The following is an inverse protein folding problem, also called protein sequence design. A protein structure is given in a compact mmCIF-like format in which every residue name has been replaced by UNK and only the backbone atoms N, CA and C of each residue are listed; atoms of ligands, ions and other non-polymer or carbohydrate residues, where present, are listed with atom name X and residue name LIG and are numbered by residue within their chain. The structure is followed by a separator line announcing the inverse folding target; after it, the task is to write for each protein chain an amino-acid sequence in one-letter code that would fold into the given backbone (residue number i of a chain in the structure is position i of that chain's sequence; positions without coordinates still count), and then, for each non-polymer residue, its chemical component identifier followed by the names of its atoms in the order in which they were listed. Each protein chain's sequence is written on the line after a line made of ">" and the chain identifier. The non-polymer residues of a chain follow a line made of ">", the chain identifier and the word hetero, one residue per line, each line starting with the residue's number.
data_IF_522783040578
#
_entry.id   IF_522783040578
#
_cell.length_a   1.000
_cell.length_b   1.000
_cell.length_c   1.000
_cell.angle_alpha   90.00
_cell.angle_beta   90.00
_cell.angle_gamma   90.00
#
_symmetry.space_group_name_H-M   'P 1'
#
loop_
_entity.id
_entity.type
_entity.pdbx_description
1 polymer ?
#
# COMPACT_ATOMS: atom_id res chain seq x y z
N UNK A 1 46.65 15.54 29.43
CA UNK A 1 45.59 15.26 30.04
C UNK A 1 44.43 16.60 29.42
N UNK A 2 44.31 17.06 29.44
CA UNK A 2 43.18 18.74 28.87
C UNK A 2 42.51 17.94 27.71
N UNK A 3 43.39 17.43 26.98
CA UNK A 3 42.57 17.45 25.17
C UNK A 3 41.55 15.85 24.91
N UNK A 4 41.89 15.33 26.09
CA UNK A 4 41.05 13.71 25.94
C UNK A 4 39.54 14.19 26.51
N UNK A 5 39.43 15.11 27.59
CA UNK A 5 37.60 15.36 27.92
C UNK A 5 37.15 16.34 27.81
N UNK A 6 37.74 17.02 26.42
CA UNK A 6 37.24 18.27 25.21
C UNK A 6 36.71 17.55 24.17
N UNK A 7 37.31 16.03 23.55
CA UNK A 7 36.86 15.59 22.51
C UNK A 7 35.66 14.42 22.74
N UNK A 8 35.78 14.35 24.26
CA UNK A 8 34.28 13.34 25.05
C UNK A 8 33.34 14.35 25.29
N UNK A 9 33.32 15.54 25.66
CA UNK A 9 32.17 16.09 25.73
C UNK A 9 31.86 16.95 24.22
N UNK A 10 32.97 17.17 22.77
CA UNK A 10 32.16 17.48 21.56
C UNK A 10 31.32 15.99 20.96
N UNK A 11 31.83 14.87 21.46
CA UNK A 11 30.89 13.67 20.60
C UNK A 11 29.51 13.88 21.67
N UNK A 12 30.04 13.75 23.10
CA UNK A 12 28.65 13.94 23.70
C UNK A 12 27.61 14.70 23.31
N UNK A 13 28.10 16.30 22.93
CA UNK A 13 27.17 17.15 22.44
C UNK A 13 26.84 16.94 21.28
N UNK A 14 27.66 16.21 20.07
CA UNK A 14 27.38 15.84 18.99
C UNK A 14 26.59 15.07 18.56
N UNK A 15 26.20 14.04 19.51
CA UNK A 15 25.54 12.58 19.58
C UNK A 15 24.32 13.25 20.24
N UNK A 16 24.53 14.58 21.06
CA UNK A 16 23.31 15.05 21.11
C UNK A 16 21.97 15.95 20.69
N UNK A 17 22.83 16.62 20.16
CA UNK A 17 22.39 17.55 18.80
C UNK A 17 21.98 16.74 17.56
N UNK A 18 22.48 15.77 17.39
CA UNK A 18 21.84 14.67 16.44
C UNK A 18 20.57 13.97 16.83
N UNK A 19 20.91 13.50 18.08
CA UNK A 19 19.43 12.99 18.22
C UNK A 19 18.37 13.78 18.53
N UNK A 20 18.87 15.57 19.15
CA UNK A 20 17.83 16.17 19.46
C UNK A 20 16.79 16.37 17.77
N UNK A 21 17.75 17.04 16.44
CA UNK A 21 17.34 17.11 15.59
C UNK A 21 16.59 15.91 14.64
N UNK A 22 17.25 14.90 15.15
CA UNK A 22 16.17 13.84 14.60
C UNK A 22 14.77 13.57 15.34
N UNK A 23 14.51 13.67 16.43
CA UNK A 23 13.69 13.51 17.57
C UNK A 23 12.84 14.52 16.88
N UNK A 24 13.15 15.63 17.03
CA UNK A 24 11.93 17.00 16.31
C UNK A 24 11.56 16.34 14.69
N UNK A 25 12.23 15.98 14.32
CA UNK A 25 12.03 15.63 12.53
C UNK A 25 10.99 14.91 12.74
N UNK A 26 11.14 13.74 13.42
CA UNK A 26 10.64 12.45 13.46
C UNK A 26 8.96 13.00 14.32
N UNK A 27 9.26 13.72 15.15
CA UNK A 27 7.88 13.96 15.89
C UNK A 27 6.96 15.13 14.83
N UNK A 28 7.51 16.07 13.95
CA UNK A 28 6.82 16.68 12.81
C UNK A 28 6.64 15.82 12.27
N UNK A 29 7.09 14.83 11.29
CA UNK A 29 6.69 14.17 10.54
C UNK A 29 5.46 12.79 10.95
N UNK A 30 5.59 12.48 12.37
CA UNK A 30 4.20 11.77 12.86
C UNK A 30 3.07 12.49 13.68
N UNK A 31 3.36 13.86 13.56
CA UNK A 31 2.48 14.58 13.75
C UNK A 31 1.53 14.82 12.09
N UNK A 32 2.46 15.21 11.43
CA UNK A 32 1.70 15.68 10.39
C UNK A 32 0.70 14.15 9.33
N UNK A 33 1.74 13.66 9.68
CA UNK A 33 1.27 11.51 8.89
C UNK A 33 -0.20 11.56 9.78
N UNK A 34 -0.29 11.77 11.32
CA UNK A 34 -1.24 11.90 12.15
C UNK A 34 -2.76 12.35 11.73
N UNK A 35 -2.22 13.85 11.53
CA UNK A 35 -3.31 15.13 11.10
C UNK A 35 -3.86 15.06 10.16
N UNK A 36 -3.03 14.31 9.08
CA UNK A 36 -3.45 13.79 7.51
C UNK A 36 -4.35 12.65 7.41
N UNK A 37 -3.55 11.85 8.29
CA UNK A 37 -4.72 10.45 8.79
C UNK A 37 -6.41 10.91 8.99
N UNK A 38 -6.23 11.75 10.10
CA UNK A 38 -7.42 11.80 10.53
C UNK A 38 -8.04 12.48 9.56
N UNK A 39 -7.77 13.49 8.52
CA UNK A 39 -8.95 14.60 8.26
C UNK A 39 -8.99 13.66 6.93
N UNK A 40 -8.38 12.58 6.76
CA UNK A 40 -8.57 11.66 5.39
C UNK A 40 -9.53 10.77 6.24
N UNK A 41 -9.83 10.07 7.02
CA UNK A 41 -10.60 9.35 7.64
C UNK A 41 -11.61 10.41 8.13
N UNK A 42 -12.10 11.13 8.71
CA UNK A 42 -13.41 12.02 8.40
C UNK A 42 -13.86 12.63 7.20
N UNK A 43 -13.30 13.07 6.21
CA UNK A 43 -13.83 13.10 5.25
C UNK A 43 -14.05 12.01 4.66
N UNK A 44 -13.49 10.62 4.15
CA UNK A 44 -14.20 9.49 4.20
C UNK A 44 -15.33 8.61 4.75
N UNK A 45 -15.66 8.66 6.17
CA UNK A 45 -16.82 9.01 6.77
C UNK A 45 -17.83 9.69 6.51
N UNK A 46 -17.77 10.71 6.37
CA UNK A 46 -18.80 12.06 6.09
C UNK A 46 -19.06 11.32 4.66
N UNK A 47 -18.21 11.14 3.58
CA UNK A 47 -18.80 10.64 2.48
C UNK A 47 -19.55 10.00 2.09
N UNK A 48 -19.24 8.44 2.95
CA UNK A 48 -20.06 7.41 3.30
C UNK A 48 -21.28 7.32 3.53
N UNK A 49 -21.48 8.83 4.76
CA UNK A 49 -22.43 9.07 5.25
C UNK A 49 -23.87 9.17 4.68
N UNK A 50 -23.01 10.60 3.71
CA UNK A 50 -23.61 11.10 2.63
C UNK A 50 -24.20 10.39 1.63
N UNK A 51 -23.29 9.51 1.31
CA UNK A 51 -23.68 8.53 0.48
C UNK A 51 -24.69 7.37 0.47
N UNK A 52 -24.56 6.96 1.92
CA UNK A 52 -25.47 6.04 2.26
C UNK A 52 -27.44 6.91 2.37
N UNK A 53 -27.43 8.30 2.43
CA UNK A 53 -28.76 8.84 3.05
C UNK A 53 -29.32 9.19 1.05
N UNK A 54 -28.07 9.28 0.47
CA UNK A 54 -28.54 9.72 -1.20
C UNK A 54 -28.29 7.98 -2.12
N UNK A 55 -28.26 7.32 -2.33
CA UNK A 55 -27.89 6.08 -2.61
C UNK A 55 -29.65 5.59 -2.95
N UNK A 56 -29.87 5.19 -4.32
CA UNK A 56 -31.14 4.72 -4.60
C UNK A 56 -31.12 3.35 -5.07
N UNK A 57 -31.45 2.27 -4.93
CA UNK A 57 -31.23 0.89 -5.21
C UNK A 57 -32.19 0.83 -6.34
N UNK A 58 -31.48 0.20 -7.40
CA UNK A 58 -32.05 0.21 -8.58
C UNK A 58 -33.19 -1.36 -8.45
N UNK A 59 -34.34 -1.45 -8.93
CA UNK A 59 -35.01 -2.65 -9.00
C UNK A 59 -34.40 -3.55 -9.75
N UNK A 60 -34.01 -3.70 -10.81
CA UNK A 60 -33.42 -3.77 -12.13
C UNK A 60 -32.46 -3.30 -12.72
N UNK A 61 -31.30 -4.31 -13.32
CA UNK A 61 -30.18 -3.86 -14.12
C UNK A 61 -30.42 -3.63 -15.81
N UNK A 62 -32.11 -4.26 -15.79
CA UNK A 62 -32.38 -4.58 -17.29
C UNK A 62 -33.39 -3.44 -17.87
N UNK A 63 -33.46 -2.01 -17.33
CA UNK A 63 -34.24 -0.81 -17.30
C UNK A 63 -33.49 0.18 -17.49
N UNK A 64 -32.81 0.86 -18.05
CA UNK A 64 -32.76 2.16 -17.67
C UNK A 64 -33.37 3.10 -17.11
N UNK A 65 -33.16 3.82 -15.82
CA UNK A 65 -33.92 4.23 -14.92
C UNK A 65 -33.72 5.67 -15.31
N UNK A 66 -34.02 6.18 -16.52
CA UNK A 66 -33.84 7.49 -16.69
C UNK A 66 -34.27 8.55 -15.83
N UNK A 67 -34.99 8.36 -14.67
CA UNK A 67 -36.02 9.07 -13.29
C UNK A 67 -34.91 9.08 -12.81
N UNK A 68 -33.83 8.59 -12.56
CA UNK A 68 -32.54 8.66 -11.55
C UNK A 68 -31.07 8.91 -12.51
N UNK A 69 -31.54 9.83 -13.09
CA UNK A 69 -30.61 10.76 -14.01
C UNK A 69 -30.05 11.51 -13.31
N UNK A 70 -28.76 11.51 -13.15
CA UNK A 70 -27.91 12.84 -11.76
C UNK A 70 -28.07 12.18 -10.64
N UNK A 71 -28.50 10.77 -10.17
CA UNK A 71 -28.55 10.29 -8.91
C UNK A 71 -27.27 9.38 -8.28
N UNK A 72 -27.47 9.16 -6.81
CA UNK A 72 -26.09 7.87 -6.60
C UNK A 72 -27.35 7.05 -6.86
N UNK A 73 -26.78 6.02 -7.51
CA UNK A 73 -27.62 4.71 -7.74
C UNK A 73 -26.87 3.46 -7.28
N UNK A 74 -27.70 2.72 -6.61
CA UNK A 74 -27.09 1.15 -6.71
C UNK A 74 -27.33 0.21 -7.94
N UNK A 75 -26.80 -0.49 -8.30
CA UNK A 75 -26.96 -1.87 -9.40
C UNK A 75 -26.42 -2.68 -9.16
N UNK A 76 -26.60 -4.16 -9.31
CA UNK A 76 -26.28 -5.30 -9.06
C UNK A 76 -26.32 -6.19 -10.01
N UNK A 77 -25.56 -6.88 -10.91
CA UNK A 77 -25.71 -8.05 -11.58
C UNK A 77 -24.03 -8.63 -12.41
N UNK A 78 -24.33 -9.04 -13.13
CA UNK A 78 -23.12 -9.74 -13.66
C UNK A 78 -22.81 -8.72 -14.81
N UNK A 79 -21.49 -8.72 -14.66
CA UNK A 79 -20.61 -7.91 -15.73
C UNK A 79 -20.67 -8.17 -16.85
N UNK A 80 -20.71 -7.63 -18.16
CA UNK A 80 -20.92 -7.94 -19.72
C UNK A 80 -19.79 -7.40 -20.24
N UNK A 81 -18.82 -7.82 -21.30
CA UNK A 81 -18.11 -7.24 -21.70
C UNK A 81 -17.97 -7.29 -23.12
N UNK A 82 -18.16 -6.11 -24.11
CA UNK A 82 -17.91 -6.66 -25.56
C UNK A 82 -17.00 -5.74 -26.04
N UNK A 83 -15.90 -5.56 -27.16
CA UNK A 83 -15.71 -6.91 -27.18
C UNK A 83 -14.77 -7.71 -26.55
N UNK A 84 -14.54 -9.27 -26.49
CA UNK A 84 -13.54 -9.66 -25.67
C UNK A 84 -12.30 -9.07 -26.19
N UNK A 85 -11.44 -9.18 -24.98
CA UNK A 85 -9.81 -9.14 -24.47
C UNK A 85 -9.52 -9.60 -25.76
N UNK A 86 -8.14 -9.17 -26.28
CA UNK A 86 -7.35 -10.38 -27.19
C UNK A 86 -5.91 -10.20 -26.94
N UNK A 87 -5.07 -11.29 -26.79
CA UNK A 87 -3.76 -10.99 -27.39
C UNK A 87 -3.32 -11.83 -28.52
N UNK A 88 -3.18 -11.51 -29.71
CA UNK A 88 -3.29 -12.13 -30.78
C UNK A 88 -1.63 -12.71 -31.42
N UNK A 89 -1.00 -12.21 -30.19
CA UNK A 89 0.47 -13.44 -30.51
C UNK A 89 0.10 -14.19 -29.68
N UNK A 90 -0.41 -14.64 -28.78
CA UNK A 90 -0.60 -16.00 -28.19
C UNK A 90 -2.43 -16.41 -28.22
N UNK A 91 -3.02 -16.38 -29.44
CA UNK A 91 -4.01 -16.59 -29.24
C UNK A 91 -4.98 -16.61 -28.06
N UNK A 92 -4.80 -15.86 -27.04
CA UNK A 92 -5.17 -15.52 -26.34
C UNK A 92 -6.72 -14.84 -25.97
N UNK A 93 -7.71 -15.11 -25.81
CA UNK A 93 -8.87 -14.30 -25.88
C UNK A 93 -10.07 -14.56 -24.77
N UNK A 94 -10.48 -13.50 -23.84
CA UNK A 94 -10.92 -13.57 -22.55
C UNK A 94 -11.92 -12.37 -22.31
N UNK A 95 -13.71 -12.53 -21.77
CA UNK A 95 -14.44 -11.76 -21.57
C UNK A 95 -14.16 -11.19 -20.26
N UNK A 96 -13.29 -9.75 -20.18
CA UNK A 96 -12.95 -9.72 -18.54
C UNK A 96 -12.80 -7.83 -18.98
N UNK A 97 -12.63 -7.46 -17.86
CA UNK A 97 -12.32 -6.08 -17.80
C UNK A 97 -11.24 -5.66 -18.15
N UNK A 98 -10.16 -6.67 -17.52
CA UNK A 98 -8.98 -6.57 -18.13
C UNK A 98 -7.93 -6.94 -17.81
N UNK A 99 -7.46 -7.56 -19.29
CA UNK A 99 -6.26 -8.48 -19.44
C UNK A 99 -4.81 -7.62 -19.52
N UNK A 100 -3.74 -8.47 -18.55
CA UNK A 100 -2.57 -7.96 -18.56
C UNK A 100 -1.60 -9.55 -18.74
N UNK A 101 -0.86 -9.34 -19.73
CA UNK A 101 0.11 -10.30 -20.17
C UNK A 101 1.77 -9.62 -19.18
N UNK A 102 2.39 -10.28 -18.67
CA UNK A 102 3.32 -10.58 -17.91
C UNK A 102 4.25 -11.21 -18.24
N UNK A 103 5.26 -10.34 -18.42
CA UNK A 103 6.40 -11.00 -19.34
C UNK A 103 7.53 -10.86 -18.64
N UNK A 104 9.03 -11.94 -18.43
CA UNK A 104 9.81 -12.08 -17.52
C UNK A 104 11.14 -12.65 -18.39
N UNK A 105 12.14 -11.82 -17.95
CA UNK A 105 13.19 -12.36 -18.82
C UNK A 105 14.17 -12.93 -17.35
N UNK A 106 14.54 -14.17 -17.83
CA UNK A 106 15.63 -14.82 -17.43
C UNK A 106 17.11 -14.39 -17.86
N UNK A 107 17.59 -13.86 -16.29
CA UNK A 107 18.77 -12.85 -16.42
C UNK A 107 19.87 -13.57 -14.96
N UNK A 108 20.72 -12.91 -15.06
CA UNK A 108 21.67 -12.86 -13.18
C UNK A 108 21.48 -11.66 -13.17
N UNK A 109 21.18 -12.26 -11.64
CA UNK A 109 21.15 -11.07 -10.39
C UNK A 109 22.19 -11.38 -9.67
N UNK A 110 22.92 -10.20 -8.51
CA UNK A 110 23.70 -10.29 -7.96
C UNK A 110 22.92 -10.06 -6.57
N UNK A 111 23.42 -11.01 -5.30
CA UNK A 111 22.84 -10.97 -4.15
C UNK A 111 24.28 -10.40 -3.16
N UNK A 112 23.79 -8.93 -3.07
CA UNK A 112 24.91 -8.56 -2.06
C UNK A 112 24.71 -9.03 -0.39
N UNK A 113 23.95 -9.75 0.09
CA UNK A 113 24.04 -9.49 1.60
C UNK A 113 23.81 -11.68 1.76
N UNK A 114 24.28 -12.08 0.35
CA UNK A 114 24.85 -13.31 1.02
C UNK A 114 26.25 -13.89 1.60
N UNK A 115 25.85 -13.87 2.49
CA UNK A 115 27.69 -13.83 3.29
C UNK A 115 28.02 -12.86 4.72
N UNK A 116 26.70 -11.90 5.20
CA UNK A 116 26.90 -11.35 5.91
C UNK A 116 26.92 -12.21 7.59
N UNK A 117 26.23 -13.45 7.16
CA UNK A 117 25.82 -14.29 8.66
C UNK A 117 27.11 -15.62 9.20
N UNK A 118 28.33 -14.81 8.77
CA UNK A 118 29.51 -15.59 9.36
C UNK A 118 29.49 -15.11 11.19
N UNK A 119 29.20 -16.13 11.48
CA UNK A 119 29.53 -15.97 13.50
C UNK A 119 30.78 -15.85 13.52
N UNK A 120 31.24 -14.74 14.29
CA UNK A 120 32.62 -13.95 14.52
C UNK A 120 32.31 -15.47 15.93
N UNK A 121 33.93 -16.18 15.80
CA UNK A 121 34.51 -16.43 16.97
C UNK A 121 35.41 -15.32 17.50
N UNK A 122 35.18 -14.96 19.13
CA UNK A 122 36.06 -14.05 19.58
C UNK A 122 37.44 -14.39 19.83
N UNK A 123 38.30 -14.00 18.99
CA UNK A 123 39.78 -14.40 18.85
C UNK A 123 40.50 -14.01 17.53
N UNK A 124 40.12 -14.04 16.49
CA UNK A 124 40.95 -13.70 15.10
C UNK A 124 40.38 -12.12 14.82
N UNK A 125 41.58 -11.30 14.96
CA UNK A 125 41.78 -10.44 14.56
C UNK A 125 42.14 -9.88 13.41
N UNK A 126 41.63 -10.47 12.24
CA UNK A 126 41.83 -10.32 10.76
C UNK A 126 40.90 -9.38 10.16
N UNK A 127 41.75 -8.06 9.52
CA UNK A 127 40.70 -6.95 8.45
C UNK A 127 39.18 -7.88 7.52
N UNK A 128 38.20 -7.54 8.54
CA UNK A 128 37.04 -8.16 7.77
C UNK A 128 36.93 -7.51 6.62
N UNK A 129 36.91 -8.85 5.36
CA UNK A 129 36.84 -8.93 3.62
C UNK A 129 35.65 -8.76 4.01
N UNK A 130 34.61 -7.92 3.40
CA UNK A 130 33.30 -8.19 2.86
C UNK A 130 33.08 -9.05 2.28
N UNK A 131 31.96 -10.12 2.44
CA UNK A 131 31.80 -11.03 2.05
C UNK A 131 31.60 -10.51 0.68
N UNK A 132 32.16 -11.29 -0.32
CA UNK A 132 31.94 -11.70 -2.21
C UNK A 132 30.10 -11.53 -2.65
N UNK A 133 30.32 -11.39 -3.32
CA UNK A 133 28.63 -10.89 -3.75
C UNK A 133 28.57 -12.37 -4.12
N UNK A 134 27.38 -12.64 -4.34
CA UNK A 134 26.84 -13.84 -4.76
C UNK A 134 26.00 -13.75 -6.13
N UNK A 135 25.83 -14.58 -7.11
CA UNK A 135 25.59 -14.92 -8.66
C UNK A 135 24.72 -15.59 -8.66
N UNK A 136 23.20 -15.47 -9.18
CA UNK A 136 22.06 -16.57 -9.63
C UNK A 136 21.59 -16.16 -10.75
N UNK A 137 20.39 -17.01 -11.70
CA UNK A 137 19.94 -16.76 -12.53
C UNK A 137 18.45 -16.76 -12.52
N UNK A 138 17.96 -15.61 -12.56
CA UNK A 138 16.02 -15.40 -11.61
C UNK A 138 15.71 -15.17 -12.96
N UNK A 139 14.14 -15.51 -13.62
CA UNK A 139 13.18 -14.97 -14.23
C UNK A 139 12.81 -13.11 -13.40
N UNK A 140 12.86 -12.44 -14.07
CA UNK A 140 12.92 -10.90 -13.95
C UNK A 140 11.75 -10.30 -14.42
N UNK A 141 11.22 -9.35 -14.46
CA UNK A 141 9.98 -8.22 -14.74
C UNK A 141 10.61 -7.34 -15.63
N UNK A 142 12.00 -7.02 -14.81
CA UNK A 142 12.41 -5.80 -15.52
C UNK A 142 13.85 -5.74 -15.96
N UNK A 143 14.39 -5.16 -16.74
CA UNK A 143 15.90 -4.94 -17.35
C UNK A 143 16.95 -4.94 -15.63
N UNK A 144 17.85 -6.09 -15.40
CA UNK A 144 18.71 -6.55 -14.65
C UNK A 144 20.15 -5.75 -15.12
N UNK A 145 20.11 -4.32 -14.82
CA UNK A 145 22.17 -3.47 -15.65
C UNK A 145 23.06 -4.56 -14.54
N UNK A 146 23.45 -5.34 -15.71
CA UNK A 146 24.43 -6.42 -15.11
C UNK A 146 25.94 -5.63 -15.13
N UNK A 147 26.28 -4.30 -16.15
CA UNK A 147 27.13 -3.34 -15.32
C UNK A 147 27.04 -2.98 -14.55
N UNK A 148 26.11 -2.79 -13.57
CA UNK A 148 26.66 -2.24 -12.18
C UNK A 148 26.69 -3.54 -10.82
N UNK A 149 27.03 -4.60 -11.45
CA UNK A 149 27.40 -5.68 -10.83
C UNK A 149 28.80 -5.71 -10.33
N UNK A 150 29.05 -5.99 -9.39
CA UNK A 150 30.66 -5.98 -8.49
C UNK A 150 31.61 -6.95 -9.47
N UNK A 151 31.08 -7.70 -10.04
CA UNK A 151 31.72 -8.73 -11.19
C UNK A 151 31.16 -9.09 -12.33
N UNK A 152 31.03 -7.93 -13.69
CA UNK A 152 30.07 -8.10 -14.56
C UNK A 152 30.75 -9.10 -15.53
N UNK A 153 32.12 -9.50 -15.69
CA UNK A 153 32.44 -10.50 -16.38
C UNK A 153 31.98 -12.14 -16.23
N UNK A 154 31.25 -12.47 -16.91
CA UNK A 154 30.40 -13.98 -17.15
C UNK A 154 28.99 -13.94 -16.95
N UNK A 155 28.63 -12.41 -16.70
CA UNK A 155 27.21 -12.34 -15.72
C UNK A 155 26.29 -11.28 -16.78
N UNK A 156 26.57 -11.15 -17.79
CA UNK A 156 26.17 -10.23 -19.27
C UNK A 156 24.63 -10.51 -19.09
N UNK A 157 24.07 -9.80 -19.03
CA UNK A 157 22.37 -9.40 -19.54
C UNK A 157 21.86 -8.68 -20.28
N UNK A 158 20.63 -9.35 -21.48
CA UNK A 158 20.62 -8.14 -22.34
C UNK A 158 20.05 -6.97 -21.91
N UNK A 159 20.03 -5.71 -23.18
CA UNK A 159 20.40 -4.58 -22.79
C UNK A 159 18.70 -4.02 -23.00
N UNK A 160 17.74 -4.67 -23.87
CA UNK A 160 16.23 -4.75 -23.63
C UNK A 160 15.20 -5.82 -23.64
N UNK A 161 14.47 -5.80 -23.28
CA UNK A 161 13.11 -6.30 -23.56
C UNK A 161 12.42 -6.63 -25.30
N UNK A 162 12.71 -7.68 -26.07
CA UNK A 162 12.08 -7.62 -27.20
C UNK A 162 10.12 -8.17 -27.06
N UNK A 163 10.02 -8.40 -25.88
CA UNK A 163 8.44 -8.14 -25.57
C UNK A 163 8.02 -7.27 -24.34
N UNK A 164 7.10 -6.99 -24.43
CA UNK A 164 6.78 -6.00 -23.13
C UNK A 164 5.56 -6.55 -22.53
N UNK A 165 5.71 -6.09 -21.32
CA UNK A 165 4.61 -6.39 -20.62
C UNK A 165 3.25 -5.49 -20.91
N UNK A 166 2.12 -5.77 -20.74
CA UNK A 166 0.75 -4.90 -21.20
C UNK A 166 -0.27 -5.31 -20.50
N UNK A 167 -1.33 -4.15 -20.46
CA UNK A 167 -2.29 -4.01 -19.50
C UNK A 167 -3.75 -3.67 -20.47
N UNK A 168 -4.56 -4.36 -20.91
CA UNK A 168 -5.22 -4.26 -22.10
C UNK A 168 -6.73 -3.82 -20.97
N UNK A 169 -7.83 -2.66 -21.49
CA UNK A 169 -8.81 -2.53 -20.34
C UNK A 169 -9.99 -2.51 -21.66
N UNK A 170 -11.34 -3.67 -21.29
CA UNK A 170 -12.44 -3.92 -22.44
C UNK A 170 -12.73 -2.33 -22.50
N UNK A 171 -13.50 -2.22 -24.01
CA UNK A 171 -14.13 -0.61 -24.26
C UNK A 171 -15.51 -0.59 -23.65
N UNK A 172 -15.90 -1.92 -23.65
CA UNK A 172 -17.34 -1.71 -23.14
C UNK A 172 -17.55 -2.74 -21.81
N UNK A 173 -17.76 -2.01 -20.97
CA UNK A 173 -18.34 -2.91 -19.48
C UNK A 173 -19.71 -2.21 -18.85
N UNK A 174 -20.43 -3.41 -19.01
CA UNK A 174 -21.64 -3.18 -18.33
C UNK A 174 -22.30 -4.35 -17.44
N UNK A 175 -23.29 -3.95 -16.74
CA UNK A 175 -23.56 -4.21 -15.40
C UNK A 175 -25.50 -4.02 -15.90
N UNK A 176 -25.88 -5.24 -16.36
CA UNK A 176 -27.32 -5.12 -17.86
C UNK A 176 -27.34 -4.07 -18.47
N UNK A 177 -28.13 -2.70 -18.24
CA UNK A 177 -27.83 -1.64 -19.10
C UNK A 177 -27.22 -0.52 -18.54
N UNK A 178 -26.31 -0.99 -17.53
CA UNK A 178 -25.53 0.21 -17.06
C UNK A 178 -24.08 0.28 -17.52
N UNK A 179 -23.61 1.06 -18.24
CA UNK A 179 -22.22 1.23 -18.60
C UNK A 179 -21.43 1.54 -17.39
N UNK A 180 -19.87 0.75 -17.28
CA UNK A 180 -19.55 1.38 -16.66
C UNK A 180 -18.06 2.57 -17.05
N UNK A 181 -17.55 3.62 -16.14
CA UNK A 181 -17.01 4.41 -16.63
C UNK A 181 -15.10 3.89 -16.51
N UNK A 182 -14.04 4.43 -17.34
CA UNK A 182 -13.24 4.18 -16.93
C UNK A 182 -12.27 4.25 -16.04
N UNK A 183 -13.05 5.03 -14.69
CA UNK A 183 -12.65 5.20 -13.77
C UNK A 183 -12.84 3.78 -12.99
N UNK A 184 -14.28 3.49 -13.08
CA UNK A 184 -14.50 2.09 -11.92
C UNK A 184 -13.66 1.06 -12.89
N UNK A 185 -13.18 0.90 -14.04
CA UNK A 185 -12.38 -0.01 -14.64
C UNK A 185 -11.68 0.00 -13.83
N UNK A 186 -10.45 0.69 -14.05
CA UNK A 186 -9.33 0.89 -13.18
C UNK A 186 -9.13 0.36 -11.76
N UNK A 187 -10.41 0.19 -11.31
CA UNK A 187 -10.28 0.06 -10.01
C UNK A 187 -10.47 -1.75 -9.79
N UNK A 188 -10.29 -2.22 -10.81
CA UNK A 188 -9.96 -4.16 -11.48
C UNK A 188 -8.26 -4.72 -11.46
N UNK A 189 -7.76 -4.60 -10.23
CA UNK A 189 -6.41 -4.46 -9.42
C UNK A 189 -6.22 -5.80 -8.90
N UNK A 190 -7.82 -6.70 -9.00
CA UNK A 190 -7.24 -8.16 -8.49
C UNK A 190 -6.89 -9.57 -9.63
N UNK A 191 -5.51 -9.69 -10.00
CA UNK A 191 -5.17 -10.10 -11.28
C UNK A 191 -5.73 -11.47 -11.09
N UNK A 192 -6.43 -12.65 -12.17
CA UNK A 192 -5.84 -13.98 -11.30
C UNK A 192 -5.00 -14.42 -12.53
N UNK A 193 -4.16 -15.46 -12.34
CA UNK A 193 -3.37 -16.46 -13.43
C UNK A 193 -4.48 -16.81 -14.31
N UNK A 194 -4.83 -17.36 -15.95
CA UNK A 194 -5.38 -18.22 -16.68
C UNK A 194 -3.96 -18.21 -17.86
N UNK A 195 -4.48 -18.72 -18.65
CA UNK A 195 -3.49 -19.16 -19.84
C UNK A 195 -4.44 -19.75 -20.90
N UNK A 196 -3.95 -19.66 -21.98
CA UNK A 196 -5.09 -20.16 -23.49
C UNK A 196 -5.21 -21.21 -23.22
N UNK A 197 -5.84 -21.62 -24.24
CA UNK A 197 -6.34 -23.00 -24.58
C UNK A 197 -5.30 -23.88 -25.71
N UNK A 198 -5.19 -23.20 -26.85
CA UNK A 198 -3.88 -23.22 -28.36
C UNK A 198 -2.39 -22.79 -27.40
N UNK A 199 -1.65 -23.97 -28.06
CA UNK A 199 -0.25 -23.47 -28.11
C UNK A 199 -0.35 -22.14 -29.83
N UNK A 200 0.44 -21.65 -29.56
CA UNK A 200 0.67 -20.17 -30.18
C UNK A 200 1.10 -20.91 -31.67
N UNK A 201 1.06 -20.84 -32.75
CA UNK A 201 1.64 -20.66 -34.29
C UNK A 201 2.49 -20.42 -34.40
N UNK A 202 3.87 -21.20 -34.49
CA UNK A 202 4.96 -20.86 -34.52
C UNK A 202 6.50 -21.27 -34.51
N UNK A 203 6.26 -22.47 -33.68
CA UNK A 203 7.05 -23.57 -33.69
C UNK A 203 8.29 -23.21 -32.22
N UNK A 204 8.46 -21.90 -32.35
CA UNK A 204 9.47 -21.07 -31.00
C UNK A 204 8.96 -21.18 -29.69
N UNK A 205 7.41 -21.08 -29.58
CA UNK A 205 7.03 -20.81 -28.31
C UNK A 205 6.25 -21.71 -27.83
N UNK A 206 6.56 -22.91 -26.52
CA UNK A 206 5.98 -23.65 -25.58
C UNK A 206 5.26 -23.31 -24.77
N UNK A 207 4.09 -24.11 -24.43
CA UNK A 207 3.41 -24.17 -23.72
C UNK A 207 3.77 -24.98 -22.48
N UNK A 208 3.64 -24.97 -21.06
CA UNK A 208 3.99 -25.42 -20.20
C UNK A 208 3.91 -25.01 -19.02
N UNK A 209 2.76 -25.72 -17.97
CA UNK A 209 2.23 -25.10 -16.60
C UNK A 209 1.02 -23.93 -16.69
N UNK A 210 0.86 -23.57 -18.02
CA UNK A 210 -0.05 -22.37 -18.29
C UNK A 210 1.05 -21.02 -18.31
N UNK A 211 2.10 -21.26 -18.70
CA UNK A 211 2.82 -20.35 -19.48
C UNK A 211 3.15 -20.29 -20.50
N UNK A 212 3.66 -19.43 -21.42
CA UNK A 212 4.24 -19.68 -22.35
C UNK A 212 5.73 -19.53 -22.58
N UNK A 213 6.77 -20.05 -22.97
CA UNK A 213 8.14 -19.76 -23.21
C UNK A 213 8.56 -19.85 -24.23
N UNK A 214 9.43 -19.00 -24.78
CA UNK A 214 10.60 -18.53 -25.58
C UNK A 214 12.26 -19.42 -25.29
N UNK A 215 12.31 -20.42 -25.31
CA UNK A 215 13.14 -21.00 -24.95
C UNK A 215 13.41 -22.31 -25.72
N UNK A 216 14.82 -22.76 -25.90
CA UNK A 216 15.17 -24.18 -26.26
C UNK A 216 15.12 -25.29 -25.33
N UNK A 217 15.03 -24.87 -24.09
CA UNK A 217 14.59 -26.01 -22.99
C UNK A 217 14.28 -25.31 -22.01
N UNK A 218 12.83 -25.69 -21.54
CA UNK A 218 12.32 -25.35 -20.32
C UNK A 218 12.98 -25.34 -18.93
N UNK A 219 13.21 -26.40 -18.89
CA UNK A 219 14.43 -27.09 -17.91
C UNK A 219 15.54 -26.53 -17.46
N UNK A 220 16.00 -25.55 -18.52
CA UNK A 220 17.47 -25.23 -18.64
C UNK A 220 17.74 -24.00 -19.43
N UNK A 221 16.72 -22.88 -18.76
CA UNK A 221 16.55 -21.66 -19.78
C UNK A 221 17.46 -20.84 -19.04
N UNK A 222 18.18 -20.28 -20.63
CA UNK A 222 19.25 -19.59 -20.75
C UNK A 222 18.99 -17.76 -20.25
N UNK A 223 20.05 -16.71 -20.39
CA UNK A 223 19.97 -15.58 -19.99
C UNK A 223 20.00 -15.04 -21.81
N UNK A 224 18.45 -14.25 -21.41
CA UNK A 224 17.81 -13.54 -22.40
C UNK A 224 16.23 -14.27 -23.15
N UNK A 225 16.13 -15.70 -22.77
CA UNK A 225 14.96 -16.49 -22.61
C UNK A 225 13.74 -15.52 -21.84
N UNK A 226 12.79 -15.85 -22.51
CA UNK A 226 11.38 -15.08 -22.03
C UNK A 226 9.93 -16.09 -21.53
N UNK A 227 9.61 -15.51 -20.43
CA UNK A 227 8.31 -16.28 -20.01
C UNK A 227 7.19 -15.33 -19.77
N UNK A 228 6.20 -15.78 -20.83
CA UNK A 228 4.54 -14.98 -20.19
C UNK A 228 3.98 -15.54 -19.84
N UNK A 229 3.49 -15.07 -18.71
CA UNK A 229 1.90 -15.68 -18.29
C UNK A 229 0.84 -14.35 -18.16
N UNK A 230 -0.65 -15.01 -19.04
CA UNK A 230 -1.45 -14.05 -18.66
C UNK A 230 -2.43 -13.77 -17.33
N UNK A 231 -3.00 -12.78 -17.48
CA UNK A 231 -4.15 -12.75 -16.42
C UNK A 231 -5.37 -11.84 -16.37
N UNK A 232 -6.24 -11.87 -16.18
CA UNK A 232 -7.72 -11.30 -16.17
C UNK A 232 -7.96 -10.46 -14.88
N UNK A 233 -8.49 -9.60 -14.72
CA UNK A 233 -9.33 -8.95 -13.77
C UNK A 233 -10.55 -8.95 -14.03
N UNK A 234 -11.84 -9.27 -13.39
CA UNK A 234 -13.40 -8.83 -13.83
C UNK A 234 -13.92 -9.60 -14.71
N UNK A 235 -14.27 -11.08 -14.67
CA UNK A 235 -14.89 -11.81 -15.33
C UNK A 235 -15.95 -11.62 -16.05
N UNK A 236 -16.65 -11.87 -17.22
CA UNK A 236 -17.82 -11.31 -18.09
C UNK A 236 -19.00 -12.25 -17.46
N UNK A 237 -18.82 -12.89 -16.47
CA UNK A 237 -20.16 -13.32 -16.27
C UNK A 237 -20.52 -13.48 -13.61
N UNK A 238 -18.99 -12.64 -13.50
CA UNK A 238 -18.89 -12.30 -11.83
C UNK A 238 -19.89 -11.69 -11.96
N UNK A 239 -20.82 -11.60 -10.76
CA UNK A 239 -21.98 -10.77 -10.05
C UNK A 239 -20.65 -9.39 -9.47
N UNK A 240 -21.30 -8.12 -9.76
CA UNK A 240 -20.52 -6.90 -9.04
C UNK A 240 -21.69 -6.15 -8.51
N UNK A 241 -21.83 -5.96 -6.79
CA UNK A 241 -22.50 -4.70 -6.72
C UNK A 241 -21.45 -3.14 -6.76
N UNK A 242 -22.38 -2.11 -6.96
CA UNK A 242 -21.94 -1.00 -7.43
C UNK A 242 -22.79 0.37 -6.97
N UNK A 243 -21.95 1.02 -6.33
CA UNK A 243 -22.62 1.97 -6.31
C UNK A 243 -22.27 3.69 -7.04
N UNK A 244 -22.59 4.34 -7.74
CA UNK A 244 -22.66 5.58 -8.20
C UNK A 244 -23.40 6.54 -8.94
N UNK A 245 -22.66 7.32 -9.18
CA UNK A 245 -23.55 8.67 -9.95
C UNK A 245 -24.18 7.95 -11.38
N UNK A 246 -25.44 8.49 -11.60
CA UNK A 246 -25.96 7.80 -12.91
C UNK A 246 -25.53 9.12 -13.91
N UNK A 247 -25.24 8.65 -15.09
CA UNK A 247 -24.94 9.91 -15.92
C UNK A 247 -25.83 9.53 -17.26
N UNK A 248 -26.72 9.69 -18.02
CA UNK A 248 -27.75 9.36 -18.50
C UNK A 248 -27.52 7.65 -18.43
N UNK A 249 -26.73 6.81 -19.14
CA UNK A 249 -27.00 5.04 -19.06
C UNK A 249 -25.59 4.62 -18.64
N UNK A 250 -24.59 5.91 -18.00
CA UNK A 250 -23.19 5.70 -17.64
C UNK A 250 -22.76 5.97 -16.39
N UNK A 251 -22.88 4.49 -15.53
CA UNK A 251 -22.24 4.83 -14.13
C UNK A 251 -20.70 5.22 -13.80
N UNK A 252 -20.47 6.40 -13.30
CA UNK A 252 -19.59 7.33 -12.52
C UNK A 252 -19.47 7.28 -11.45
N UNK A 253 -18.15 7.40 -10.62
CA UNK A 253 -17.90 7.12 -9.22
C UNK A 253 -18.47 8.39 -8.82
N UNK A 254 -19.15 8.34 -7.62
CA UNK A 254 -19.83 9.14 -6.43
C UNK A 254 -18.64 10.27 -6.06
N UNK A 255 -19.28 11.31 -6.56
CA UNK A 255 -18.89 12.57 -6.01
C UNK A 255 -19.36 13.19 -4.72
N UNK A 256 -18.81 12.83 -3.96
CA UNK A 256 -19.54 13.91 -2.47
C UNK A 256 -19.28 15.26 -2.37
N UNK A 257 -20.02 15.70 -1.72
CA UNK A 257 -20.12 17.11 -1.46
C UNK A 257 -18.69 17.77 -0.87
N UNK A 258 -17.80 16.83 -0.50
CA UNK A 258 -16.42 17.32 -0.34
C UNK A 258 -15.11 17.29 -0.33
N UNK A 259 -15.67 16.93 -2.09
CA UNK A 259 -14.94 16.79 -3.23
C UNK A 259 -14.57 15.46 -3.59
N UNK A 260 -14.25 14.20 -2.74
CA UNK A 260 -13.77 12.93 -2.79
C UNK A 260 -14.83 12.44 -3.93
N UNK A 261 -13.83 11.60 -4.58
CA UNK A 261 -14.32 10.87 -5.57
C UNK A 261 -14.38 9.21 -5.13
N UNK A 262 -15.30 8.37 -4.50
CA UNK A 262 -15.46 7.26 -4.31
C UNK A 262 -15.96 6.35 -5.51
N UNK A 263 -14.94 5.36 -5.14
CA UNK A 263 -15.51 3.78 -6.65
C UNK A 263 -15.92 3.07 -5.28
N UNK A 264 -17.49 2.81 -5.14
CA UNK A 264 -17.63 1.47 -4.44
C UNK A 264 -18.18 0.63 -5.38
N UNK A 265 -17.18 -0.45 -5.68
CA UNK A 265 -17.33 -1.54 -6.22
C UNK A 265 -17.01 -2.85 -5.51
N UNK A 266 -18.42 -3.94 -5.43
CA UNK A 266 -17.93 -4.99 -4.59
C UNK A 266 -18.44 -6.23 -5.42
N UNK A 267 -17.32 -7.21 -5.17
CA UNK A 267 -18.10 -8.57 -5.88
C UNK A 267 -18.95 -9.40 -5.15
N UNK A 268 -19.79 -10.17 -5.93
CA UNK A 268 -21.20 -10.57 -5.43
C UNK A 268 -22.43 -9.58 -5.51
N UNK A 269 -23.44 -9.69 -5.39
CA UNK A 269 -24.71 -9.46 -4.90
C UNK A 269 -25.23 -9.28 -3.96
N UNK A 270 -24.98 -7.29 -3.48
CA UNK A 270 -24.71 -7.69 -2.37
C UNK A 270 -26.06 -6.02 -2.47
N UNK A 271 -27.04 -5.39 -1.07
CA UNK A 271 -27.60 -4.62 -1.47
C UNK A 271 -26.51 -3.29 -0.90
N UNK A 272 -26.92 -1.74 -1.56
CA UNK A 272 -26.59 -0.76 -0.99
C UNK A 272 -25.71 -0.25 0.27
N UNK A 273 -26.52 -0.71 1.10
CA UNK A 273 -25.90 -0.88 2.74
C UNK A 273 -24.88 -1.16 3.48
N UNK A 274 -24.57 -2.86 2.64
CA UNK A 274 -23.45 -3.97 2.45
C UNK A 274 -22.33 -3.51 1.79
N UNK A 275 -22.49 -2.85 0.38
CA UNK A 275 -21.44 -2.05 -0.32
C UNK A 275 -20.66 -0.90 0.56
N UNK A 276 -21.70 0.16 1.41
CA UNK A 276 -21.04 0.60 1.76
C UNK A 276 -20.64 0.40 3.25
N UNK A 277 -21.79 -0.17 4.06
CA UNK A 277 -20.66 -0.88 5.06
C UNK A 277 -19.37 -1.82 4.83
N UNK A 278 -19.06 -2.08 4.00
CA UNK A 278 -18.18 -2.97 3.46
C UNK A 278 -16.31 -1.83 3.13
N UNK A 279 -16.92 -0.93 2.57
CA UNK A 279 -15.86 0.48 2.52
C UNK A 279 -15.98 1.03 3.85
N UNK A 280 -16.91 1.37 4.79
CA UNK A 280 -16.81 2.37 5.97
C UNK A 280 -16.01 1.12 6.93
N UNK A 281 -15.84 -0.10 7.10
CA UNK A 281 -14.61 -1.16 7.51
C UNK A 281 -13.34 -0.98 7.02
N UNK A 282 -13.45 -1.22 5.73
CA UNK A 282 -12.32 -0.61 4.85
C UNK A 282 -11.19 0.25 5.29
N UNK A 283 -11.79 1.40 4.73
CA UNK A 283 -11.64 3.01 5.68
C UNK A 283 -11.26 2.78 6.85
N UNK A 284 -12.22 2.75 7.87
CA UNK A 284 -11.73 2.42 9.33
C UNK A 284 -10.41 1.36 9.69
N UNK A 285 -10.50 0.24 9.08
CA UNK A 285 -9.10 -0.82 9.21
C UNK A 285 -7.84 0.18 8.50
N UNK A 286 -7.63 0.94 7.49
CA UNK A 286 -6.85 1.70 7.24
C UNK A 286 -6.35 3.11 8.22
N UNK A 287 -7.47 3.41 8.62
CA UNK A 287 -7.10 4.31 9.26
C UNK A 287 -6.61 4.16 11.33
N UNK A 288 -7.12 2.57 11.45
CA UNK A 288 -6.48 2.20 12.62
C UNK A 288 -5.04 1.96 12.57
N UNK A 289 -5.06 0.85 11.54
CA UNK A 289 -3.86 0.86 10.87
C UNK A 289 -2.40 2.05 10.84
N UNK A 290 -2.99 3.00 10.27
CA UNK A 290 -2.21 4.03 9.95
C UNK A 290 -1.67 4.94 11.57
N UNK A 291 -2.97 4.87 12.49
CA UNK A 291 -3.20 5.34 14.03
C UNK A 291 -1.55 4.77 14.78
N UNK A 292 -1.97 3.02 14.29
CA UNK A 292 -0.69 2.44 14.94
C UNK A 292 0.81 3.39 14.53
N UNK A 293 0.73 3.18 13.45
CA UNK A 293 2.16 3.43 12.36
C UNK A 293 2.57 4.94 13.20
N UNK A 294 1.73 5.72 12.99
CA UNK A 294 1.87 7.16 13.82
C UNK A 294 2.15 7.15 15.04
N UNK A 295 1.43 6.21 16.06
CA UNK A 295 2.11 5.91 17.28
C UNK A 295 3.08 5.48 17.70
N UNK A 296 3.74 4.25 17.05
CA UNK A 296 4.89 3.93 17.38
C UNK A 296 6.14 5.25 16.34
N UNK A 297 6.24 5.94 15.73
CA UNK A 297 6.45 6.84 15.14
C UNK A 297 6.57 7.89 16.65
N UNK A 298 5.29 8.48 16.96
CA UNK A 298 5.52 9.30 18.18
C UNK A 298 6.35 8.88 19.14
N UNK A 299 6.06 7.61 20.05
CA UNK A 299 6.91 6.72 20.62
C UNK A 299 8.75 7.41 20.55
N UNK A 300 8.54 6.28 19.11
CA UNK A 300 10.37 6.84 18.60
C UNK A 300 10.64 7.99 18.96
N UNK A 301 9.96 9.52 18.44
CA UNK A 301 10.45 10.85 18.43
C UNK A 301 10.33 11.13 20.48
N UNK A 302 9.47 10.79 21.14
CA UNK A 302 9.63 10.81 22.14
C UNK A 302 10.38 10.14 22.93
N UNK A 303 11.09 8.46 22.58
CA UNK A 303 11.84 8.38 23.26
C UNK A 303 13.49 9.37 23.01
N UNK A 304 13.65 9.98 22.00
CA UNK A 304 14.70 10.44 21.53
C UNK A 304 14.85 11.58 22.48
N UNK A 305 13.83 12.24 22.17
CA UNK A 305 13.63 13.39 22.97
C UNK A 305 14.07 13.58 24.98
N UNK A 306 13.12 12.28 25.18
CA UNK A 306 13.09 11.89 26.60
C UNK A 306 14.10 12.28 27.60
N UNK A 307 15.49 12.31 26.67
CA UNK A 307 16.56 12.67 28.07
C UNK A 307 16.89 13.89 28.06
N UNK A 308 16.81 14.49 26.96
CA UNK A 308 16.58 16.14 26.71
C UNK A 308 15.39 16.70 27.86
N UNK A 309 14.25 16.06 27.67
CA UNK A 309 13.17 16.54 28.49
C UNK A 309 13.63 16.40 30.24
N UNK A 310 14.26 15.00 30.81
CA UNK A 310 14.66 15.10 31.71
C UNK A 310 15.79 16.08 32.41
N UNK A 311 16.50 16.30 31.77
CA UNK A 311 17.85 17.21 31.94
C UNK A 311 17.02 18.84 32.36
N UNK A 312 15.94 19.52 31.69
CA UNK A 312 15.17 20.15 31.73
C UNK A 312 14.26 20.27 32.76
N UNK A 313 13.47 18.91 32.85
CA UNK A 313 13.12 18.88 34.03
C UNK A 313 13.87 18.99 35.66
N UNK A 314 14.27 18.53 35.55
CA UNK A 314 16.08 18.54 36.44
C UNK A 314 16.07 19.81 36.69
N UNK A 315 16.34 20.52 36.03
CA UNK A 315 16.59 22.46 36.07
C UNK A 315 15.47 23.12 36.79
N UNK A 316 14.20 22.63 36.58
CA UNK A 316 12.75 23.26 36.66
C UNK A 316 12.54 22.40 38.29
N UNK A 317 13.31 21.85 39.19
CA UNK A 317 13.42 20.99 39.98
C UNK A 317 12.46 20.25 40.29
N UNK A 318 11.72 19.62 39.00
CA UNK A 318 11.27 18.40 39.18
C UNK A 318 11.94 17.16 39.04
N UNK A 319 11.90 15.77 40.53
CA UNK A 319 12.05 14.95 40.67
C UNK A 319 12.22 14.24 38.99
N UNK A 320 13.65 13.41 39.29
CA UNK A 320 13.77 12.33 38.44
C UNK A 320 13.73 11.55 38.57
N UNK A 321 12.64 10.59 37.59
CA UNK A 321 12.13 9.14 37.69
C UNK A 321 13.22 8.28 37.82
N UNK A 322 14.01 7.58 38.80
CA UNK A 322 15.24 6.75 39.02
C UNK A 322 14.87 5.42 38.81
N UNK A 323 13.44 4.90 38.34
CA UNK A 323 13.35 3.44 37.87
C UNK A 323 14.37 2.85 36.57
N UNK A 324 14.82 2.13 36.97
CA UNK A 324 15.65 1.30 36.00
C UNK A 324 14.84 0.78 34.67
N UNK A 325 13.40 1.26 34.76
CA UNK A 325 12.27 0.57 33.70
C UNK A 325 11.41 1.61 33.45
N UNK A 326 11.49 2.72 33.50
CA UNK A 326 10.39 3.84 33.78
C UNK A 326 10.44 4.51 32.68
N UNK A 327 11.57 4.60 31.57
CA UNK A 327 11.39 5.35 30.96
C UNK A 327 10.68 5.45 29.96
N UNK A 328 10.28 3.67 29.59
CA UNK A 328 9.45 3.16 28.18
C UNK A 328 8.25 3.20 28.93
N UNK A 329 7.66 3.68 30.29
CA UNK A 329 6.59 4.13 30.52
C UNK A 329 6.19 5.67 30.05
N UNK A 330 6.68 6.35 30.72
CA UNK A 330 7.08 7.61 30.21
C UNK A 330 6.74 7.91 28.99
N UNK A 331 7.74 7.45 28.02
CA UNK A 331 7.41 7.44 26.74
C UNK A 331 6.35 7.39 26.13
N UNK A 332 5.49 6.26 26.45
CA UNK A 332 4.38 5.53 26.13
C UNK A 332 3.18 6.67 26.29
N UNK A 333 3.40 7.02 27.41
CA UNK A 333 2.50 7.59 28.27
C UNK A 333 2.55 9.24 27.58
N UNK A 334 3.10 9.58 27.61
CA UNK A 334 3.23 11.25 26.61
C UNK A 334 2.85 10.97 25.27
N UNK A 335 3.48 9.95 24.56
CA UNK A 335 3.29 9.61 23.24
C UNK A 335 1.51 9.65 22.85
N UNK A 336 1.31 8.55 24.12
CA UNK A 336 -0.33 8.33 24.03
C UNK A 336 -1.34 9.56 24.26
N UNK A 337 -0.58 10.84 25.24
CA UNK A 337 -1.46 11.78 25.50
C UNK A 337 -1.24 13.07 24.34
N UNK A 338 -0.20 12.93 23.45
CA UNK A 338 0.34 13.42 22.42
C UNK A 338 -1.01 13.04 21.07
N UNK A 339 -0.84 11.90 21.54
CA UNK A 339 -1.66 11.43 19.69
C UNK A 339 -3.54 11.55 20.12
N UNK A 340 -3.96 11.11 21.59
CA UNK A 340 -5.28 11.73 21.70
C UNK A 340 -5.40 12.95 21.63
N UNK A 341 -4.70 14.12 22.21
CA UNK A 341 -4.40 15.57 21.66
C UNK A 341 -4.91 15.75 20.16
N UNK A 342 -3.94 15.33 19.60
CA UNK A 342 -4.10 15.76 17.95
C UNK A 342 -5.45 15.16 17.44
N UNK A 343 -5.82 13.74 17.66
CA UNK A 343 -6.75 12.89 17.52
C UNK A 343 -8.57 13.38 17.70
N UNK A 344 -8.31 14.23 18.87
CA UNK A 344 -9.60 14.78 19.25
C UNK A 344 -9.35 16.32 18.69
N UNK A 345 -8.46 16.96 18.54
CA UNK A 345 -8.17 17.97 18.13
C UNK A 345 -9.14 17.59 16.53
N UNK A 346 -8.66 17.39 15.93
CA UNK A 346 -9.15 16.75 14.03
C UNK A 346 -10.43 16.22 13.99
N UNK A 347 -11.15 15.82 14.78
CA UNK A 347 -12.65 15.25 15.21
C UNK A 347 -13.58 16.20 15.72
N UNK A 348 -13.32 16.94 16.44
CA UNK A 348 -13.42 18.31 17.17
C UNK A 348 -14.79 18.99 16.83
N UNK A 349 -14.65 19.38 15.40
CA UNK A 349 -15.73 19.80 14.47
C UNK A 349 -17.21 19.16 14.23
N UNK A 350 -16.45 17.46 13.84
CA UNK A 350 -17.01 16.03 13.15
C UNK A 350 -17.99 15.86 14.58
N UNK A 351 -17.42 15.51 15.91
CA UNK A 351 -17.90 14.67 16.72
C UNK A 351 -17.61 15.31 17.77
N UNK A 352 -18.32 16.58 18.44
CA UNK A 352 -17.38 16.98 19.39
C UNK A 352 -17.54 16.56 20.66
N UNK A 353 -18.94 15.57 20.87
CA UNK A 353 -18.40 14.48 22.11
C UNK A 353 -17.57 13.86 22.26
N UNK A 354 -17.24 13.36 20.73
CA UNK A 354 -15.94 12.52 20.97
C UNK A 354 -14.72 13.11 20.92
N UNK A 355 -14.08 14.04 20.66
CA UNK A 355 -13.40 14.84 20.36
C UNK A 355 -13.49 15.40 22.53
N UNK A 356 -14.14 16.05 22.70
CA UNK A 356 -13.90 16.46 24.24
C UNK A 356 -14.02 14.71 25.38
N UNK A 357 -14.54 13.29 24.97
CA UNK A 357 -14.31 12.46 25.52
C UNK A 357 -12.41 12.18 25.10
N UNK A 358 -11.66 12.18 24.08
CA UNK A 358 -10.76 11.94 23.94
C UNK A 358 -9.83 12.93 24.55
N UNK A 359 -10.14 14.20 24.50
CA UNK A 359 -9.52 15.84 25.51
C UNK A 359 -9.49 15.19 26.61
N UNK A 360 -10.60 14.65 26.95
CA UNK A 360 -10.43 14.31 28.82
C UNK A 360 -9.76 13.22 29.14
N UNK A 361 -9.40 12.19 28.33
CA UNK A 361 -8.63 11.47 28.17
C UNK A 361 -7.23 11.39 27.75
N UNK A 362 -6.88 12.40 27.53
CA UNK A 362 -5.53 12.68 27.38
C UNK A 362 -4.66 13.77 28.32
N UNK A 363 -5.88 13.86 29.03
CA UNK A 363 -5.58 14.93 30.28
C UNK A 363 -5.12 13.96 31.40
N UNK A 364 -5.15 12.64 31.26
CA UNK A 364 -5.11 11.61 31.80
C UNK A 364 -3.88 10.58 31.56
N UNK A 365 -2.90 10.49 32.21
CA UNK A 365 -1.90 10.14 32.00
C UNK A 365 -2.21 8.27 32.02
N UNK A 366 -1.75 7.19 31.05
CA UNK A 366 -2.68 5.92 31.36
C UNK A 366 -1.62 5.56 32.13
N UNK A 367 -0.65 5.62 32.72
CA UNK A 367 0.93 5.41 33.26
C UNK A 367 0.42 6.10 35.26
N UNK A 368 -0.56 5.93 35.86
CA UNK A 368 0.14 5.98 36.99
C UNK A 368 1.42 6.40 37.01
N UNK A 369 2.46 7.38 37.62
CA UNK A 369 3.39 7.61 38.31
C UNK A 369 3.73 7.22 39.66
N UNK A 370 4.43 6.15 39.48
CA UNK A 370 4.96 5.80 40.99
C UNK A 370 5.90 6.50 41.33
N UNK A 371 5.38 7.26 42.20
CA UNK A 371 6.69 8.04 43.34
C UNK A 371 7.21 7.03 44.03
#
# INVERSE_FOLDING_TARGET
>A
MRISSMNHIWSVVQTSYSRLAVGCLVLLLAVILLVWNETNAVQMTRSLDEGQHLVVPLASADAVAAEHDGKVVHVSGELVTSPPLRDLLYGVEIDAVRLKRRVQMYQWIEDPNEGLDVEISPGDASPLRPPAPSYSTAWKDKLVDSGLFSVPYGHDNPTSFPLQSEIQTAETVKIGNYLLSSEILETFTKFEPFSGDEEPSGGDVKLHAGMYYHTSDIFSPRVGDLRVQFYYAGHASTSYSIVGTLEGSTIKPYRSSGGQELVLLQEGTQGADAVLATHHKRASRAAWGLRLVAFTLLCAAVALLLPLLQVLACACGLPRDTGGGSGGRLTVSLAATLNLAVVAGCWCLDRPLLALMLGVLALYPPVKWGW
#
